data_IF_473662350388
#
_entry.id   IF_473662350388
#
_cell.length_a   1.000
_cell.length_b   1.000
_cell.length_c   1.000
_cell.angle_alpha   90.00
_cell.angle_beta   90.00
_cell.angle_gamma   90.00
#
_symmetry.space_group_name_H-M   'P 1'
#
loop_
_entity.id
_entity.type
_entity.pdbx_description
1 polymer ?
#
# COMPACT_ATOMS: atom_id res chain seq x y z
N UNK A 1 -0.84 -12.78 -24.64
CA UNK A 1 -1.62 -12.29 -23.97
C UNK A 1 -2.02 -10.83 -23.96
N UNK A 2 -3.37 -10.76 -24.59
CA UNK A 2 -4.13 -9.40 -24.64
C UNK A 2 -3.78 -8.65 -22.99
N UNK A 3 -3.37 -7.48 -22.44
CA UNK A 3 -3.33 -6.74 -21.56
C UNK A 3 -4.24 -5.16 -21.47
N UNK A 4 -4.82 -4.90 -20.15
CA UNK A 4 -4.76 -3.24 -20.04
C UNK A 4 -3.67 -3.11 -18.83
N UNK A 5 -3.28 -1.51 -19.16
CA UNK A 5 -2.96 -1.23 -18.19
C UNK A 5 -3.24 -0.23 -17.92
N UNK A 6 -3.65 0.25 -16.50
CA UNK A 6 -4.11 1.30 -15.53
C UNK A 6 -3.34 1.98 -14.82
N UNK A 7 -2.51 3.06 -14.66
CA UNK A 7 -1.60 3.73 -13.51
C UNK A 7 -1.57 5.04 -13.93
N UNK A 8 -1.63 5.61 -12.99
CA UNK A 8 -2.07 7.50 -13.17
C UNK A 8 -0.70 8.35 -13.39
N UNK A 9 0.82 7.46 -13.00
CA UNK A 9 1.74 7.53 -13.58
C UNK A 9 1.86 7.12 -14.67
N UNK A 10 2.07 8.54 -16.02
CA UNK A 10 1.45 7.95 -17.37
C UNK A 10 3.08 7.23 -17.70
N UNK A 11 4.64 7.75 -17.70
CA UNK A 11 5.57 7.61 -17.54
C UNK A 11 6.00 6.30 -17.22
N UNK A 12 5.66 5.68 -16.25
CA UNK A 12 5.88 4.42 -15.67
C UNK A 12 4.85 3.22 -16.79
N UNK A 13 3.08 3.54 -16.97
CA UNK A 13 2.53 3.16 -17.34
C UNK A 13 2.93 3.09 -19.26
N UNK A 14 3.52 3.92 -19.83
CA UNK A 14 3.72 3.68 -21.38
C UNK A 14 5.37 2.91 -21.35
N UNK A 15 6.11 3.23 -20.15
CA UNK A 15 7.45 2.27 -20.42
C UNK A 15 7.16 1.05 -19.99
N UNK A 16 6.09 0.45 -18.99
CA UNK A 16 5.75 -0.72 -18.77
C UNK A 16 5.13 -1.35 -19.82
N UNK A 17 4.24 -0.56 -21.09
CA UNK A 17 3.54 -1.24 -22.18
C UNK A 17 4.11 -1.32 -23.43
N UNK A 18 5.63 -0.83 -23.31
CA UNK A 18 6.96 -1.00 -24.52
C UNK A 18 7.86 -2.38 -24.17
N UNK A 19 7.57 -2.28 -22.63
CA UNK A 19 8.61 -3.88 -22.35
C UNK A 19 7.32 -5.33 -22.61
N UNK A 20 6.25 -4.70 -22.30
CA UNK A 20 5.23 -5.96 -21.92
C UNK A 20 5.56 -6.31 -23.88
N UNK A 21 5.37 -5.24 -24.89
CA UNK A 21 4.84 -5.64 -26.29
C UNK A 21 6.52 -5.54 -26.74
N UNK A 22 7.55 -5.73 -26.22
CA UNK A 22 8.69 -6.34 -26.81
C UNK A 22 8.92 -7.41 -26.28
N UNK A 23 8.48 -8.04 -24.90
CA UNK A 23 7.96 -9.35 -24.55
C UNK A 23 6.86 -10.18 -25.18
N UNK A 24 6.45 -9.80 -26.68
CA UNK A 24 5.48 -10.49 -27.13
C UNK A 24 4.13 -10.43 -27.00
N UNK A 25 3.34 -9.62 -25.60
CA UNK A 25 2.66 -9.35 -25.72
C UNK A 25 1.65 -8.08 -26.27
N UNK A 26 0.40 -8.48 -26.28
CA UNK A 26 -0.50 -7.21 -26.63
C UNK A 26 -1.18 -6.07 -25.33
N UNK A 27 -0.44 -4.89 -25.43
CA UNK A 27 -1.79 -4.04 -24.74
C UNK A 27 -2.06 -3.76 -25.68
N UNK A 28 -3.34 -3.87 -25.18
CA UNK A 28 -4.64 -2.86 -26.15
C UNK A 28 -5.02 -2.14 -26.06
N UNK A 29 -4.87 -1.25 -24.77
CA UNK A 29 -5.27 0.22 -23.76
C UNK A 29 -4.22 0.29 -22.52
N UNK A 30 -3.43 1.59 -22.77
CA UNK A 30 -3.44 1.80 -21.02
C UNK A 30 -4.43 3.05 -20.80
N UNK A 31 -4.44 3.22 -20.01
CA UNK A 31 -5.74 4.01 -18.78
C UNK A 31 -4.79 4.71 -17.60
N UNK A 32 -5.76 5.93 -17.46
CA UNK A 32 -4.64 6.51 -16.31
C UNK A 32 -5.91 6.28 -14.87
N UNK A 33 -6.79 6.36 -15.00
CA UNK A 33 -7.76 6.06 -13.85
C UNK A 33 -8.97 4.59 -13.98
N UNK A 34 -9.43 3.84 -13.00
CA UNK A 34 -10.32 3.14 -13.09
C UNK A 34 -11.71 2.99 -13.55
N UNK A 35 -11.84 4.90 -13.53
CA UNK A 35 -13.32 5.06 -14.23
C UNK A 35 -12.73 5.20 -15.69
N UNK A 36 -11.64 4.81 -16.67
CA UNK A 36 -11.12 4.99 -17.87
C UNK A 36 -11.17 3.45 -17.81
N UNK A 37 -10.92 2.65 -17.42
CA UNK A 37 -10.14 1.50 -17.67
C UNK A 37 -11.63 0.63 -17.82
N UNK A 38 -12.77 1.11 -17.06
CA UNK A 38 -14.20 0.10 -16.99
C UNK A 38 -14.64 -0.48 -18.32
N UNK A 39 -15.00 1.00 -19.31
CA UNK A 39 -15.74 0.94 -20.70
C UNK A 39 -14.60 0.11 -21.53
N UNK A 40 -12.78 0.43 -21.23
CA UNK A 40 -12.19 -0.49 -22.07
C UNK A 40 -12.17 -1.93 -21.63
N UNK A 41 -12.29 -2.22 -20.30
CA UNK A 41 -12.32 -3.74 -19.91
C UNK A 41 -13.69 -4.23 -20.37
N UNK A 42 -14.60 -3.55 -20.78
CA UNK A 42 -15.84 -4.31 -21.06
C UNK A 42 -15.86 -4.16 -22.74
N UNK A 43 -14.68 -3.39 -23.38
CA UNK A 43 -15.15 -3.11 -24.92
C UNK A 43 -14.28 -4.49 -25.32
N UNK A 44 -12.92 -3.93 -24.71
CA UNK A 44 -11.69 -4.92 -24.90
C UNK A 44 -11.55 -6.62 -24.48
N UNK A 45 -12.19 -6.96 -23.61
CA UNK A 45 -12.13 -7.92 -22.59
C UNK A 45 -11.08 -8.66 -22.92
N UNK A 46 -9.98 -8.47 -21.97
CA UNK A 46 -8.35 -8.45 -22.15
C UNK A 46 -8.30 -9.57 -21.14
N UNK A 47 -7.21 -10.62 -21.64
CA UNK A 47 -6.53 -11.59 -20.42
C UNK A 47 -6.25 -10.98 -19.46
N UNK A 48 -5.32 -10.31 -18.69
CA UNK A 48 -5.10 -9.39 -18.03
C UNK A 48 -5.58 -8.42 -17.70
N UNK A 49 -5.46 -7.51 -17.01
CA UNK A 49 -5.58 -6.13 -16.29
C UNK A 49 -4.35 -5.33 -15.45
N UNK A 50 -3.15 -4.93 -15.80
CA UNK A 50 -2.22 -4.74 -14.55
C UNK A 50 -2.68 -3.34 -14.07
N UNK A 51 -3.06 -2.92 -13.10
CA UNK A 51 -3.59 -2.01 -12.15
C UNK A 51 -3.07 -1.52 -10.93
N UNK A 52 -2.78 0.17 -10.71
CA UNK A 52 -1.93 0.87 -10.09
C UNK A 52 -2.92 0.54 -8.67
N UNK A 53 -2.61 0.14 -7.65
CA UNK A 53 -3.49 0.31 -5.97
C UNK A 53 -3.92 1.26 -5.69
N UNK A 54 -3.06 2.82 -6.12
CA UNK A 54 -3.33 4.00 -5.90
C UNK A 54 -4.00 5.04 -6.47
N UNK A 55 -4.86 5.67 -6.77
CA UNK A 55 -4.75 6.62 -7.69
C UNK A 55 -5.54 7.98 -6.93
N UNK A 56 -5.48 9.21 -6.72
CA UNK A 56 -5.52 10.60 -6.85
C UNK A 56 -7.29 10.66 -6.23
N UNK A 57 -8.20 9.62 -6.78
CA UNK A 57 -9.63 9.16 -6.14
C UNK A 57 -9.66 8.02 -5.38
N UNK A 58 -8.59 7.35 -4.87
CA UNK A 58 -9.07 6.26 -3.76
C UNK A 58 -8.13 5.25 -4.49
N UNK A 59 -8.46 3.89 -3.78
CA UNK A 59 -7.58 2.62 -4.06
C UNK A 59 -8.27 1.75 -5.14
N UNK A 60 -7.51 1.34 -5.87
CA UNK A 60 -8.70 0.38 -7.19
C UNK A 60 -9.29 -0.62 -6.84
N UNK A 61 -8.75 -0.72 -5.48
CA UNK A 61 -9.78 -2.26 -4.80
C UNK A 61 -11.31 -1.55 -4.57
N UNK A 62 -11.74 -0.87 -3.97
CA UNK A 62 -13.20 0.01 -4.51
C UNK A 62 -13.54 0.16 -5.34
N UNK A 63 -12.77 -0.17 -6.59
CA UNK A 63 -13.39 -0.66 -7.77
C UNK A 63 -13.23 -1.61 -8.50
N UNK A 64 -12.89 -2.77 -7.66
CA UNK A 64 -12.56 -3.93 -8.25
C UNK A 64 -14.13 -4.86 -8.81
N UNK A 65 -15.12 -4.24 -7.66
CA UNK A 65 -16.37 -5.13 -7.55
C UNK A 65 -17.00 -4.41 -9.29
N UNK A 66 -16.71 -3.38 -9.68
CA UNK A 66 -17.03 -2.58 -11.02
C UNK A 66 -16.22 -3.30 -12.28
N UNK A 67 -15.02 -2.95 -11.93
CA UNK A 67 -14.26 -3.85 -12.79
C UNK A 67 -14.11 -4.70 -13.16
N UNK A 68 -14.05 -5.52 -12.28
CA UNK A 68 -14.64 -7.76 -12.38
C UNK A 68 -15.80 -8.08 -13.33
N UNK A 69 -17.28 -6.86 -12.57
CA UNK A 69 -18.02 -7.24 -13.46
C UNK A 69 -18.41 -6.94 -14.90
N UNK A 70 -17.67 -5.95 -15.15
CA UNK A 70 -17.48 -5.36 -16.35
C UNK A 70 -16.96 -6.28 -17.18
N UNK A 71 -15.66 -7.20 -16.91
CA UNK A 71 -15.05 -8.15 -17.64
C UNK A 71 -14.81 -9.42 -16.76
N UNK A 72 -15.44 -10.23 -16.30
CA UNK A 72 -15.36 -11.67 -15.69
C UNK A 72 -14.37 -12.26 -15.74
N UNK A 73 -13.73 -12.31 -16.67
CA UNK A 73 -12.70 -13.33 -17.68
C UNK A 73 -11.52 -12.58 -17.45
N UNK A 74 -11.54 -10.98 -16.98
CA UNK A 74 -10.13 -10.55 -16.84
C UNK A 74 -9.85 -10.92 -15.10
N UNK A 75 -8.49 -11.37 -15.74
CA UNK A 75 -7.52 -11.10 -14.23
C UNK A 75 -6.71 -9.69 -14.13
N UNK A 76 -6.86 -9.78 -12.94
CA UNK A 76 -6.27 -8.82 -12.01
C UNK A 76 -5.05 -8.82 -11.34
N UNK A 77 -3.88 -7.66 -11.96
CA UNK A 77 -2.70 -7.85 -11.11
C UNK A 77 -2.87 -6.62 -10.69
N UNK A 78 -2.32 -5.98 -9.26
CA UNK A 78 -1.96 -4.97 -8.78
C UNK A 78 -0.55 -4.84 -8.16
N UNK A 79 -0.39 -3.29 -9.58
CA UNK A 79 1.26 -2.70 -8.81
C UNK A 79 0.79 -2.08 -8.13
N UNK A 80 2.16 -2.21 -7.55
CA UNK A 80 2.15 -1.15 -6.13
C UNK A 80 3.79 -0.62 -5.67
N UNK A 81 3.74 0.30 -5.13
CA UNK A 81 5.49 0.49 -4.76
C UNK A 81 5.59 0.13 -3.37
N UNK A 82 4.47 -0.10 -2.65
CA UNK A 82 3.74 -0.41 -1.26
C UNK A 82 3.06 -1.22 -1.09
N UNK A 83 2.94 -2.87 -0.02
CA UNK A 83 1.38 -3.36 -0.09
C UNK A 83 1.83 -3.70 1.51
N UNK A 84 0.48 -3.33 1.97
CA UNK A 84 0.19 -3.66 3.97
C UNK A 84 -0.51 -5.21 3.83
N UNK A 85 -0.42 -5.63 4.68
CA UNK A 85 -1.46 -6.76 4.99
C UNK A 85 -2.68 -6.62 4.88
N UNK A 86 -3.31 -5.72 5.78
CA UNK A 86 -4.77 -6.28 5.26
C UNK A 86 -5.09 -5.63 3.89
N UNK A 87 -4.53 -4.76 3.22
CA UNK A 87 -4.56 -4.68 1.58
C UNK A 87 -4.52 -5.53 0.87
N UNK A 88 -3.33 -6.18 0.97
CA UNK A 88 -3.14 -7.85 0.41
C UNK A 88 -4.39 -8.89 0.65
N UNK A 89 -4.78 -8.83 1.59
CA UNK A 89 -6.18 -9.24 2.40
C UNK A 89 -7.27 -9.30 1.58
N UNK A 90 -7.53 -7.72 1.44
CA UNK A 90 -8.39 -7.04 0.96
C UNK A 90 -8.89 -7.18 -0.57
N UNK A 91 -7.65 -7.23 -1.47
CA UNK A 91 -7.46 -7.49 -2.47
C UNK A 91 -7.52 -8.88 -3.27
N UNK A 92 -6.85 -9.85 -2.51
CA UNK A 92 -7.53 -11.23 -2.85
C UNK A 92 -9.25 -11.11 -2.55
N UNK A 93 -9.77 -11.32 -1.56
CA UNK A 93 -10.90 -11.08 -1.08
C UNK A 93 -11.72 -10.21 -2.25
N UNK A 94 -11.37 -9.14 -2.98
CA UNK A 94 -11.74 -8.42 -4.18
C UNK A 94 -11.44 -9.42 -5.64
N UNK A 95 -10.83 -10.70 -5.69
CA UNK A 95 -10.24 -10.95 -6.53
C UNK A 95 -9.48 -10.90 -7.44
N UNK A 96 -8.56 -9.83 -6.72
CA UNK A 96 -6.64 -9.94 -7.48
C UNK A 96 -6.36 -11.09 -6.98
N UNK A 97 -5.31 -11.90 -8.53
CA UNK A 97 -5.10 -12.68 -8.55
C UNK A 97 -3.47 -12.56 -8.52
N UNK A 98 -3.07 -11.60 -8.64
CA UNK A 98 -1.51 -11.31 -8.88
C UNK A 98 -1.41 -9.73 -7.74
N UNK A 99 -0.26 -9.75 -7.14
CA UNK A 99 0.56 -8.35 -6.55
C UNK A 99 1.90 -8.09 -6.82
N UNK A 100 2.47 -7.14 -7.69
CA UNK A 100 3.53 -7.08 -7.84
C UNK A 100 4.14 -5.74 -7.75
N UNK A 101 5.36 -5.38 -7.34
CA UNK A 101 5.60 -4.55 -6.79
C UNK A 101 6.54 -3.74 -7.97
N UNK A 102 6.39 -2.37 -8.13
CA UNK A 102 6.85 -1.20 -9.23
C UNK A 102 7.97 -1.25 -9.23
N UNK A 103 8.88 -1.13 -7.90
CA UNK A 103 10.22 -1.22 -8.45
C UNK A 103 11.02 -2.49 -8.74
N UNK A 104 10.68 -3.59 -8.76
CA UNK A 104 11.01 -4.99 -9.87
C UNK A 104 11.53 -4.54 -11.10
N UNK A 105 12.29 -5.28 -11.32
CA UNK A 105 13.01 -5.86 -12.84
C UNK A 105 11.49 -6.40 -13.75
N UNK A 106 12.03 -5.71 -15.14
CA UNK A 106 10.82 -6.12 -15.58
C UNK A 106 10.43 -7.47 -16.15
N UNK A 107 11.41 -8.69 -15.90
CA UNK A 107 11.00 -9.96 -16.05
C UNK A 107 10.52 -10.44 -14.75
N UNK A 108 10.61 -9.60 -13.65
CA UNK A 108 9.92 -10.57 -13.12
C UNK A 108 8.57 -10.40 -12.82
N UNK A 109 8.17 -9.21 -12.82
CA UNK A 109 6.65 -8.18 -13.25
C UNK A 109 6.15 -9.46 -14.54
N UNK A 110 6.91 -10.12 -15.85
CA UNK A 110 6.61 -11.14 -16.69
C UNK A 110 6.44 -11.92 -16.08
N UNK A 111 6.92 -12.25 -14.82
CA UNK A 111 7.02 -14.08 -14.55
C UNK A 111 5.52 -13.86 -13.09
N UNK A 112 5.15 -13.06 -12.40
CA UNK A 112 4.11 -12.99 -12.46
C UNK A 112 2.81 -12.75 -12.89
N UNK A 113 3.21 -12.04 -14.28
CA UNK A 113 2.14 -12.03 -14.97
C UNK A 113 1.40 -13.97 -15.57
N UNK A 114 2.86 -14.44 -15.97
CA UNK A 114 2.81 -15.39 -16.63
C UNK A 114 1.66 -16.45 -15.68
N UNK A 115 2.36 -16.75 -14.14
CA UNK A 115 1.78 -17.16 -13.54
C UNK A 115 -0.36 -17.34 -12.76
N UNK A 116 -0.21 -15.97 -13.16
CA UNK A 116 -1.38 -15.21 -12.80
C UNK A 116 -2.46 -15.97 -14.05
N UNK A 117 -1.55 -15.84 -15.60
CA UNK A 117 -2.62 -16.39 -16.33
C UNK A 117 -2.66 -17.66 -16.47
N UNK A 118 -2.04 -18.86 -15.45
CA UNK A 118 -2.28 -19.97 -15.30
C UNK A 118 -3.10 -20.33 -14.21
N UNK A 119 -3.62 -19.43 -13.48
CA UNK A 119 -4.83 -19.07 -12.89
C UNK A 119 -4.02 -19.32 -11.55
N UNK A 120 -2.90 -18.95 -11.27
CA UNK A 120 -2.18 -19.21 -10.02
C UNK A 120 -2.39 -17.54 -9.08
N UNK A 121 -2.53 -17.76 -8.23
CA UNK A 121 -2.62 -16.95 -7.04
C UNK A 121 -1.38 -16.34 -6.81
N UNK A 122 -0.46 -15.14 -7.05
CA UNK A 122 0.73 -14.79 -7.05
C UNK A 122 1.06 -13.23 -6.53
N UNK A 123 1.34 -13.32 -5.06
CA UNK A 123 2.05 -12.44 -4.27
C UNK A 123 3.90 -12.45 -4.36
N UNK A 124 4.38 -11.40 -5.02
CA UNK A 124 5.50 -11.51 -5.37
C UNK A 124 6.78 -10.98 -4.10
N UNK A 125 7.75 -11.86 -4.65
CA UNK A 125 8.68 -11.71 -3.13
C UNK A 125 9.35 -10.77 -2.55
N UNK A 126 9.24 -9.32 -3.80
CA UNK A 126 9.52 -8.88 -2.79
C UNK A 126 8.77 -7.84 -2.01
N UNK A 127 7.45 -7.67 -2.40
CA UNK A 127 6.44 -7.46 -1.63
C UNK A 127 6.50 -8.09 -0.29
N UNK A 128 6.85 -9.50 -0.41
CA UNK A 128 6.88 -9.88 0.65
C UNK A 128 7.90 -9.94 1.66
N UNK A 129 8.86 -9.75 1.31
CA UNK A 129 10.52 -9.40 1.79
C UNK A 129 10.25 -7.88 2.57
N UNK A 130 9.77 -6.91 1.71
CA UNK A 130 9.63 -5.18 1.95
C UNK A 130 8.42 -5.60 3.22
N UNK A 131 7.09 -6.32 3.68
CA UNK A 131 6.65 -6.50 4.63
C UNK A 131 7.55 -6.91 5.79
N UNK A 132 7.93 -8.25 5.44
CA UNK A 132 8.88 -8.68 6.52
C UNK A 132 10.11 -7.77 7.28
N UNK A 133 11.02 -6.54 6.05
CA UNK A 133 11.84 -5.74 7.00
C UNK A 133 11.71 -4.35 7.43
N UNK A 134 10.16 -4.22 7.05
CA UNK A 134 9.40 -3.19 8.02
C UNK A 134 8.62 -3.53 9.56
N UNK A 135 8.11 -5.43 9.69
CA UNK A 135 7.85 -5.68 10.65
C UNK A 135 8.94 -5.85 11.39
N UNK A 136 10.27 -6.54 10.87
CA UNK A 136 11.48 -6.58 11.85
C UNK A 136 12.05 -5.14 12.52
N UNK A 137 12.18 -3.90 11.39
CA UNK A 137 12.07 -2.50 11.81
C UNK A 137 11.29 -2.21 12.54
N UNK A 138 9.74 -2.14 12.20
CA UNK A 138 8.75 -1.38 13.04
C UNK A 138 9.29 -2.20 14.67
N UNK A 139 9.38 -3.53 14.86
CA UNK A 139 10.07 -4.18 16.05
C UNK A 139 11.00 -3.94 16.98
N UNK A 140 11.90 -3.54 16.34
CA UNK A 140 13.21 -3.04 16.35
C UNK A 140 13.11 -1.10 17.19
N UNK A 141 12.12 -0.62 16.23
CA UNK A 141 11.99 0.25 16.79
C UNK A 141 11.09 0.55 17.94
N UNK A 142 10.02 -0.41 17.76
CA UNK A 142 9.15 -0.57 18.89
C UNK A 142 9.72 -0.62 20.51
N UNK A 143 11.28 -1.65 20.40
CA UNK A 143 11.26 -1.97 21.42
C UNK A 143 12.56 -0.77 22.21
N UNK A 144 12.94 0.16 21.51
CA UNK A 144 13.42 1.77 22.16
C UNK A 144 11.92 2.50 22.63
N UNK A 145 10.75 2.08 22.48
CA UNK A 145 10.07 2.81 23.60
C UNK A 145 9.00 2.09 24.55
N UNK A 146 9.22 3.17 25.63
CA UNK A 146 8.44 2.43 26.89
C UNK A 146 7.08 2.07 26.33
N UNK A 147 5.94 1.71 27.26
CA UNK A 147 4.71 1.36 27.64
C UNK A 147 4.09 2.88 26.91
N UNK A 148 4.68 4.01 27.77
CA UNK A 148 3.51 5.15 28.04
C UNK A 148 4.58 5.94 26.76
N UNK A 149 5.11 6.06 26.03
CA UNK A 149 5.62 6.84 24.81
C UNK A 149 5.02 6.00 23.76
N UNK A 150 4.74 4.87 23.59
CA UNK A 150 3.80 3.97 22.37
C UNK A 150 2.58 4.48 22.56
N UNK A 151 1.75 4.62 23.95
CA UNK A 151 0.44 5.48 24.07
C UNK A 151 0.25 6.75 23.83
N UNK A 152 1.56 7.47 24.29
CA UNK A 152 1.62 8.93 23.42
C UNK A 152 1.43 9.31 22.01
N UNK A 153 2.63 7.84 21.44
CA UNK A 153 2.38 8.22 19.93
C UNK A 153 1.08 7.86 19.24
N UNK A 154 0.32 6.55 19.79
CA UNK A 154 -0.59 6.37 19.89
C UNK A 154 -1.76 7.28 19.33
N UNK A 155 -2.24 8.24 20.88
CA UNK A 155 -2.74 9.31 20.64
C UNK A 155 -2.46 10.45 20.10
N UNK A 156 -1.30 10.75 19.48
CA UNK A 156 -0.42 11.89 18.81
C UNK A 156 -1.34 11.20 17.25
N UNK A 157 -1.37 10.42 16.82
CA UNK A 157 -1.99 9.73 15.46
C UNK A 157 -2.93 9.50 15.59
N UNK A 158 -3.66 9.77 16.35
CA UNK A 158 -5.56 10.41 16.92
C UNK A 158 -5.59 11.96 16.80
N UNK A 159 -4.58 12.35 16.56
CA UNK A 159 -4.98 13.55 16.54
C UNK A 159 -5.10 14.28 18.01
N UNK A 160 -4.73 13.94 19.03
CA UNK A 160 -4.71 14.36 20.39
C UNK A 160 -3.79 15.80 20.75
N UNK A 161 -4.23 16.98 21.01
CA UNK A 161 -3.51 17.55 22.36
C UNK A 161 -3.02 17.41 23.41
N UNK A 162 -1.87 17.73 23.15
CA UNK A 162 -1.08 17.52 24.50
C UNK A 162 -1.65 17.58 26.07
N UNK A 163 -2.55 18.59 26.08
CA UNK A 163 -3.88 18.41 26.74
C UNK A 163 -5.03 17.09 27.47
N UNK A 164 -5.15 17.07 26.25
CA UNK A 164 -6.11 15.20 25.87
C UNK A 164 -5.59 14.33 26.11
N UNK A 165 -3.99 14.44 26.10
CA UNK A 165 -2.80 12.90 26.81
C UNK A 165 -2.72 13.47 27.78
N UNK A 166 -2.36 14.64 28.36
CA UNK A 166 -2.39 14.57 30.00
C UNK A 166 -3.35 13.93 30.88
N UNK A 167 -5.18 14.39 29.96
CA UNK A 167 -6.19 14.04 30.54
C UNK A 167 -6.19 12.52 30.75
N UNK A 168 -6.02 11.89 29.27
CA UNK A 168 -6.63 10.36 29.04
C UNK A 168 -5.32 9.57 30.13
N UNK A 169 -4.34 9.99 30.10
CA UNK A 169 -3.12 9.22 30.63
C UNK A 169 -2.94 9.50 32.13
N UNK A 170 -4.17 10.00 32.78
CA UNK A 170 -3.62 10.66 33.96
C UNK A 170 -2.72 11.35 34.45
N UNK A 171 -2.39 11.87 33.77
CA UNK A 171 -0.75 12.93 34.39
C UNK A 171 -0.79 13.76 33.82
N UNK A 172 -0.21 15.02 34.62
CA UNK A 172 -0.43 16.48 34.39
C UNK A 172 0.52 16.36 33.31
N UNK A 173 0.23 18.05 32.59
CA UNK A 173 0.25 18.29 31.06
C UNK A 173 2.01 18.70 30.94
N UNK A 174 2.53 18.57 32.10
CA UNK A 174 4.37 18.97 32.26
C UNK A 174 4.82 17.43 31.88
N UNK A 175 4.36 16.49 32.75
CA UNK A 175 4.59 15.26 32.30
C UNK A 175 4.03 14.83 31.18
N UNK A 176 2.91 15.31 30.80
CA UNK A 176 2.83 14.48 29.08
C UNK A 176 3.28 15.22 28.14
N UNK A 177 3.76 16.20 28.45
CA UNK A 177 4.83 17.06 27.54
C UNK A 177 6.38 16.78 27.49
N UNK A 178 6.48 16.35 28.29
CA UNK A 178 8.47 15.21 29.34
C UNK A 178 7.96 14.23 27.88
N UNK A 179 6.68 13.11 28.46
CA UNK A 179 6.64 12.53 27.78
C UNK A 179 6.89 12.81 25.99
N UNK A 180 6.34 13.40 25.55
CA UNK A 180 5.89 13.62 23.67
C UNK A 180 7.83 14.12 23.52
N UNK A 181 8.33 14.52 24.26
CA UNK A 181 9.68 15.39 24.28
C UNK A 181 10.43 14.40 24.32
N UNK A 182 10.47 12.86 25.18
CA UNK A 182 10.78 11.80 24.90
C UNK A 182 10.29 10.69 23.76
N UNK A 183 9.94 10.90 23.49
CA UNK A 183 9.23 10.85 21.87
C UNK A 183 10.18 10.70 20.65
N UNK A 184 9.61 12.23 20.97
CA UNK A 184 10.43 12.78 19.24
C UNK A 184 12.09 12.79 19.74
N UNK A 185 12.79 13.26 20.91
CA UNK A 185 14.32 12.80 20.99
C UNK A 185 14.55 11.37 20.08
N UNK A 186 13.77 10.45 20.93
CA UNK A 186 13.46 8.63 20.05
C UNK A 186 13.18 8.47 18.88
N UNK A 187 12.42 9.33 18.21
CA UNK A 187 12.20 9.56 16.89
C UNK A 187 12.79 10.14 15.89
N UNK A 188 14.19 11.18 16.47
CA UNK A 188 15.07 12.43 16.15
C UNK A 188 14.10 13.24 15.56
N UNK A 189 12.79 13.86 15.40
CA UNK A 189 12.19 14.52 15.01
C UNK A 189 12.36 15.91 15.99
N UNK A 190 11.67 16.73 15.73
CA UNK A 190 10.96 17.99 16.46
C UNK A 190 9.68 18.65 16.49
N UNK A 191 8.97 17.95 16.17
CA UNK A 191 7.28 18.38 16.25
C UNK A 191 6.65 16.51 16.08
N UNK A 192 5.47 17.06 16.88
CA UNK A 192 4.60 15.65 16.74
C UNK A 192 4.62 15.22 15.49
N UNK A 193 3.79 16.11 14.63
CA UNK A 193 3.34 16.04 13.29
C UNK A 193 4.54 14.96 12.28
N UNK A 194 5.95 15.40 13.04
CA UNK A 194 6.99 14.89 11.97
C UNK A 194 6.90 13.11 12.89
N UNK A 195 6.83 13.28 14.11
CA UNK A 195 7.05 12.32 15.37
C UNK A 195 5.62 11.47 14.32
N UNK A 196 4.50 11.49 14.13
CA UNK A 196 3.64 10.37 13.60
C UNK A 196 3.80 9.77 12.51
N UNK A 197 4.52 10.83 11.26
CA UNK A 197 4.67 10.76 10.55
C UNK A 197 6.12 9.58 10.15
N UNK A 198 6.94 9.67 11.43
CA UNK A 198 8.22 8.99 11.12
C UNK A 198 7.57 7.56 11.57
N UNK A 199 6.90 7.45 12.68
CA UNK A 199 6.13 6.64 13.32
C UNK A 199 5.73 5.50 12.06
N UNK A 200 4.53 6.00 11.55
CA UNK A 200 4.19 5.64 10.34
C UNK A 200 4.57 4.96 9.38
N UNK A 201 5.80 5.32 8.99
CA UNK A 201 6.79 4.99 7.67
C UNK A 201 7.90 3.71 8.54
N UNK A 202 7.76 4.01 9.57
CA UNK A 202 8.54 2.75 10.25
C UNK A 202 7.16 1.73 10.92
N UNK A 203 6.33 1.98 10.26
CA UNK A 203 4.61 0.78 10.73
C UNK A 203 4.72 0.63 11.81
N UNK A 204 4.78 1.76 13.05
CA UNK A 204 4.75 1.61 14.29
C UNK A 204 3.25 1.86 14.64
N UNK A 205 2.40 2.71 13.80
CA UNK A 205 0.73 3.07 14.11
C UNK A 205 0.02 3.50 12.83
N UNK A 206 -0.81 3.12 12.84
CA UNK A 206 -1.65 3.50 11.44
C UNK A 206 -2.15 5.04 11.50
N UNK A 207 -1.78 5.76 10.39
CA UNK A 207 -2.36 7.45 10.45
C UNK A 207 -4.05 7.33 10.04
N UNK A 208 -4.26 6.34 9.75
CA UNK A 208 -6.07 6.50 9.42
C UNK A 208 -6.53 5.83 10.92
N UNK A 209 -6.34 5.03 11.66
CA UNK A 209 -6.50 4.85 12.74
C UNK A 209 -6.36 5.07 14.17
N UNK A 210 -5.00 5.73 14.14
CA UNK A 210 -4.29 5.61 15.53
C UNK A 210 -3.59 4.80 15.96
N UNK A 211 -3.97 3.14 15.69
CA UNK A 211 -3.84 1.95 15.95
C UNK A 211 -2.29 1.82 16.22
N UNK A 212 -1.82 0.89 17.05
CA UNK A 212 -0.42 0.07 17.53
C UNK A 212 -0.58 -0.98 16.74
N UNK A 213 0.55 -0.78 15.34
CA UNK A 213 0.47 -2.22 14.26
C UNK A 213 2.07 -2.76 15.21
N UNK A 214 2.82 -2.56 15.91
CA UNK A 214 3.93 -3.13 16.15
C UNK A 214 4.03 -4.28 17.00
N UNK A 215 3.25 -5.21 17.18
CA UNK A 215 2.76 -5.83 18.29
C UNK A 215 4.14 -7.02 18.07
#
# INVERSE_FOLDING_TARGET
>A
MRMVICDDHAVFAESLSLVLTNAGHSVVEVTYSPAEALPVLRARRPDLCLIDLQFPSGTALEWMPRLRGSSPRTRFVVLTGFLERPVLEAGLAAGVRGFAHKGQQAGDILAVLRRVADDEIVVDQEIRRGDRRRRDQARKFARFLTPREREVLTRLARGESTQMLAKAMGVTRSTARSHVQSVLSKLGVHSQREAVIEAARHGLVSVETGEWLAG
#
